data_IF_997411095537
#
_entry.id   IF_997411095537
#
_cell.length_a   1.000
_cell.length_b   1.000
_cell.length_c   1.000
_cell.angle_alpha   90.00
_cell.angle_beta   90.00
_cell.angle_gamma   90.00
#
_symmetry.space_group_name_H-M   'P 1'
#
loop_
_entity.id
_entity.type
_entity.pdbx_description
1 polymer ?
#
# COMPACT_ATOMS: atom_id res chain seq x y z
N UNK A 1 55.46 -11.19 20.04
CA UNK A 1 54.60 -10.19 20.24
C UNK A 1 53.79 -10.15 18.82
N UNK A 2 52.66 -11.18 19.47
CA UNK A 2 51.36 -11.60 18.48
C UNK A 2 50.42 -10.72 17.95
N UNK A 3 50.20 -9.75 16.94
CA UNK A 3 49.32 -9.02 16.25
C UNK A 3 48.01 -9.50 16.59
N UNK A 4 47.37 -9.36 17.78
CA UNK A 4 45.69 -8.96 18.09
C UNK A 4 45.32 -8.24 17.37
N UNK A 5 45.32 -8.23 16.06
CA UNK A 5 44.13 -7.53 15.10
C UNK A 5 42.67 -8.33 15.67
N UNK A 6 42.28 -7.58 16.11
CA UNK A 6 41.02 -8.24 16.33
C UNK A 6 39.50 -7.91 15.40
N UNK A 7 39.21 -8.88 15.19
CA UNK A 7 38.67 -8.91 13.50
C UNK A 7 37.42 -8.17 14.36
N UNK A 8 36.93 -6.59 13.94
CA UNK A 8 35.81 -5.70 14.80
C UNK A 8 34.64 -5.46 13.96
N UNK A 9 34.44 -7.37 13.31
CA UNK A 9 33.25 -7.39 13.20
C UNK A 9 32.10 -6.89 13.82
N UNK A 10 30.88 -6.16 13.65
CA UNK A 10 29.54 -5.74 14.38
C UNK A 10 28.46 -6.92 13.83
N UNK A 11 28.36 -7.52 15.05
CA UNK A 11 27.26 -8.57 14.95
C UNK A 11 26.06 -7.57 14.93
N UNK A 12 25.78 -7.26 13.65
CA UNK A 12 24.58 -6.60 13.27
C UNK A 12 22.74 -7.21 14.54
N UNK A 13 22.80 -8.76 13.92
CA UNK A 13 21.93 -9.39 14.65
C UNK A 13 21.84 -9.08 15.94
N UNK A 14 23.20 -9.32 16.77
CA UNK A 14 22.46 -9.34 18.50
C UNK A 14 22.22 -7.43 18.98
N UNK A 15 23.49 -6.69 17.37
CA UNK A 15 23.05 -5.03 18.00
C UNK A 15 21.13 -4.79 17.82
N UNK A 16 20.92 -5.66 16.58
CA UNK A 16 19.39 -4.96 15.97
C UNK A 16 18.69 -5.87 17.75
N UNK A 17 18.82 -7.00 17.99
CA UNK A 17 18.18 -7.68 19.04
C UNK A 17 18.08 -7.01 20.61
N UNK A 18 19.43 -6.67 20.69
CA UNK A 18 19.66 -5.33 21.84
C UNK A 18 18.36 -3.99 22.11
N UNK A 19 18.70 -3.67 20.44
CA UNK A 19 17.86 -2.62 20.94
C UNK A 19 16.19 -2.68 20.67
N UNK A 20 15.84 -3.68 20.21
CA UNK A 20 14.63 -4.10 20.07
C UNK A 20 14.00 -4.44 22.08
N UNK A 21 14.92 -4.94 22.43
CA UNK A 21 14.40 -5.30 23.95
C UNK A 21 14.61 -4.04 24.78
N UNK A 22 15.27 -2.98 24.05
CA UNK A 22 15.05 -1.25 24.88
C UNK A 22 13.84 -0.53 24.23
N UNK A 23 12.95 -1.20 23.16
CA UNK A 23 12.16 -0.81 22.90
C UNK A 23 12.44 -0.01 21.48
N UNK A 24 13.45 0.29 21.24
CA UNK A 24 14.10 0.54 20.33
C UNK A 24 14.07 0.39 19.02
N UNK A 25 12.78 0.48 18.26
CA UNK A 25 12.62 0.00 16.51
C UNK A 25 13.22 0.74 15.31
N UNK A 26 14.55 -0.08 15.55
CA UNK A 26 15.62 0.32 14.39
C UNK A 26 15.40 0.45 13.03
N UNK A 27 14.32 -0.44 12.48
CA UNK A 27 13.30 -1.11 11.36
C UNK A 27 11.99 -1.02 11.55
N UNK A 28 10.94 -0.32 10.84
CA UNK A 28 9.57 -0.02 10.73
C UNK A 28 8.77 -1.73 10.50
N UNK A 29 8.27 -2.50 11.46
CA UNK A 29 7.88 -3.65 11.12
C UNK A 29 6.36 -3.36 10.25
N UNK A 30 6.67 -4.42 9.50
CA UNK A 30 5.24 -4.08 7.91
C UNK A 30 4.70 -5.49 8.34
N UNK A 31 3.42 -4.86 7.68
CA UNK A 31 2.14 -6.44 7.93
C UNK A 31 2.84 -7.23 6.23
N UNK A 32 3.06 -8.53 7.13
CA UNK A 32 3.79 -9.77 6.18
C UNK A 32 2.29 -10.00 5.38
N UNK A 33 2.03 -10.53 4.36
CA UNK A 33 0.79 -11.22 4.04
C UNK A 33 1.84 -12.74 2.96
N UNK A 34 1.32 -13.58 3.70
CA UNK A 34 1.62 -15.05 2.85
C UNK A 34 0.11 -16.08 3.01
N UNK A 35 -0.59 -15.36 2.11
CA UNK A 35 -1.83 -16.30 1.60
C UNK A 35 -1.62 -17.40 0.67
N UNK A 36 -1.58 -18.63 0.83
CA UNK A 36 -1.69 -19.81 -0.58
C UNK A 36 -2.90 -20.40 -0.75
N UNK A 37 -2.94 -20.59 -2.56
CA UNK A 37 -3.85 -20.25 -2.95
C UNK A 37 -4.94 -18.90 -3.66
N UNK A 38 -3.98 -17.78 -2.75
CA UNK A 38 -3.89 -16.49 -3.88
C UNK A 38 -5.13 -16.34 -4.41
N UNK A 39 -4.95 -16.88 -5.72
CA UNK A 39 -5.43 -16.83 -7.06
C UNK A 39 -7.16 -17.35 -6.60
N UNK A 40 -7.00 -18.57 -6.17
CA UNK A 40 -8.97 -18.92 -5.57
C UNK A 40 -9.27 -18.20 -4.93
N UNK A 41 -8.72 -17.52 -3.82
CA UNK A 41 -9.45 -16.34 -2.73
C UNK A 41 -9.67 -15.40 -3.73
N UNK A 42 -8.70 -15.09 -4.50
CA UNK A 42 -8.75 -13.78 -4.96
C UNK A 42 -10.22 -14.23 -6.13
N UNK A 43 -10.30 -14.89 -6.70
CA UNK A 43 -11.27 -15.11 -7.76
C UNK A 43 -12.86 -15.44 -7.20
N UNK A 44 -12.92 -15.83 -6.34
CA UNK A 44 -14.13 -16.03 -4.93
C UNK A 44 -14.57 -14.49 -4.96
N UNK A 45 -13.61 -13.70 -4.45
CA UNK A 45 -13.82 -12.54 -4.16
C UNK A 45 -14.48 -11.42 -5.50
N UNK A 46 -13.48 -11.57 -6.36
CA UNK A 46 -14.08 -11.20 -7.79
C UNK A 46 -15.32 -11.59 -8.29
N UNK A 47 -15.68 -13.08 -7.91
CA UNK A 47 -17.21 -13.49 -8.45
C UNK A 47 -18.42 -13.19 -7.27
N UNK A 48 -17.94 -12.75 -6.06
CA UNK A 48 -18.96 -11.90 -5.33
C UNK A 48 -19.27 -11.10 -5.45
N UNK A 49 -18.24 -9.63 -5.61
CA UNK A 49 -18.75 -8.82 -5.82
C UNK A 49 -18.82 -7.94 -7.68
N UNK A 50 -18.12 -8.76 -8.81
CA UNK A 50 -18.01 -8.46 -9.89
C UNK A 50 -19.73 -9.34 -10.62
N UNK A 51 -19.90 -10.36 -9.95
CA UNK A 51 -20.65 -11.19 -10.41
C UNK A 51 -20.04 -12.21 -11.38
N UNK A 52 -20.79 -13.53 -11.11
CA UNK A 52 -20.02 -15.06 -12.04
C UNK A 52 -19.77 -14.63 -13.45
N UNK A 53 -19.92 -13.86 -14.02
CA UNK A 53 -19.55 -13.66 -15.94
C UNK A 53 -18.67 -13.00 -15.85
N UNK A 54 -17.63 -12.17 -14.73
CA UNK A 54 -16.34 -11.64 -14.79
C UNK A 54 -15.48 -12.43 -15.45
N UNK A 55 -14.73 -11.62 -16.12
CA UNK A 55 -13.34 -12.11 -16.67
C UNK A 55 -12.37 -12.48 -16.01
N UNK A 56 -11.17 -13.21 -15.25
CA UNK A 56 -10.14 -12.87 -14.98
C UNK A 56 -8.93 -12.09 -16.25
N UNK A 57 -8.33 -10.95 -15.65
CA UNK A 57 -7.53 -10.00 -16.24
C UNK A 57 -6.08 -10.41 -15.66
N UNK A 58 -5.16 -10.17 -16.81
CA UNK A 58 -3.81 -10.26 -16.06
C UNK A 58 -3.20 -9.43 -15.58
N UNK A 59 -3.73 -8.24 -14.66
CA UNK A 59 -3.50 -7.49 -13.71
C UNK A 59 -3.79 -8.46 -12.66
N UNK A 60 -4.91 -9.60 -12.58
CA UNK A 60 -5.32 -9.95 -11.69
C UNK A 60 -4.43 -10.87 -10.91
N UNK A 61 -3.87 -11.77 -11.80
CA UNK A 61 -2.52 -12.41 -11.12
C UNK A 61 -1.32 -11.86 -10.76
N UNK A 62 -1.19 -10.71 -11.27
CA UNK A 62 0.30 -9.74 -10.40
C UNK A 62 -0.59 -9.64 -9.08
N UNK A 63 -1.96 -9.47 -8.46
CA UNK A 63 -2.63 -8.85 -7.38
C UNK A 63 -2.24 -10.30 -6.71
N UNK A 64 -2.90 -11.70 -7.03
CA UNK A 64 -2.50 -12.78 -6.22
C UNK A 64 -1.09 -12.95 -6.29
N UNK A 65 -0.36 -12.82 -6.84
CA UNK A 65 0.88 -13.13 -6.57
C UNK A 65 1.65 -11.99 -5.58
N UNK A 66 1.22 -10.72 -5.19
CA UNK A 66 1.32 -9.93 -4.36
C UNK A 66 0.37 -10.55 -2.47
N UNK A 67 -0.98 -10.75 -2.84
CA UNK A 67 -1.31 -11.74 -1.83
C UNK A 67 -0.51 -13.11 -0.99
N UNK A 68 -0.40 -13.97 -2.13
CA UNK A 68 0.67 -14.72 -2.38
C UNK A 68 2.34 -14.91 -1.12
N UNK A 69 2.86 -13.41 -1.42
CA UNK A 69 3.82 -12.88 -0.91
C UNK A 69 4.35 -11.35 -0.99
N UNK A 70 3.66 -10.06 -0.19
CA UNK A 70 3.59 -9.14 -0.69
C UNK A 70 5.44 -8.67 -0.07
N UNK A 71 5.93 -9.10 0.20
CA UNK A 71 7.42 -8.61 1.20
C UNK A 71 6.97 -7.87 1.97
N UNK A 72 6.19 -7.50 2.66
CA UNK A 72 6.21 -5.87 3.59
C UNK A 72 5.59 -4.96 2.73
N UNK A 73 5.12 -4.93 1.53
CA UNK A 73 5.23 -3.94 0.71
C UNK A 73 3.37 -3.87 0.74
N UNK A 74 2.92 -2.65 0.79
CA UNK A 74 1.81 -2.32 0.39
C UNK A 74 1.63 -2.68 -1.55
N UNK A 75 0.00 -2.19 -1.57
CA UNK A 75 -0.44 -2.37 -3.06
C UNK A 75 -1.01 -0.79 -3.56
N UNK A 76 -0.29 -0.69 -4.92
CA UNK A 76 -0.37 0.51 -5.53
C UNK A 76 -1.15 0.11 -6.86
N UNK A 77 -2.40 0.29 -7.27
CA UNK A 77 -3.34 -0.49 -8.19
C UNK A 77 -3.23 1.09 -9.32
N UNK A 78 -2.57 1.13 -11.00
CA UNK A 78 -2.57 1.93 -11.69
C UNK A 78 -3.20 1.70 -12.52
N UNK A 79 -3.98 2.52 -13.40
CA UNK A 79 -4.57 2.46 -14.55
C UNK A 79 -5.83 2.49 -15.29
N UNK A 80 -6.27 2.35 -16.61
CA UNK A 80 -7.99 2.68 -16.68
C UNK A 80 -8.86 2.71 -15.86
N UNK A 81 -10.05 3.13 -15.84
CA UNK A 81 -11.64 3.12 -15.24
C UNK A 81 -11.97 1.49 -15.95
N UNK A 82 -12.32 1.28 -15.15
CA UNK A 82 -13.84 0.01 -15.23
C UNK A 82 -13.02 -1.44 -15.50
N UNK A 83 -11.56 -1.49 -14.72
CA UNK A 83 -11.10 -2.73 -14.73
C UNK A 83 -10.87 -3.41 -13.26
N UNK A 84 -12.01 -3.02 -12.21
CA UNK A 84 -11.90 -3.41 -11.00
C UNK A 84 -11.11 -3.05 -9.83
N UNK A 85 -10.50 -1.91 -10.48
CA UNK A 85 -9.01 -1.48 -9.05
C UNK A 85 -10.05 -1.02 -7.40
N UNK A 86 -10.82 -0.49 -7.91
CA UNK A 86 -11.63 -0.04 -6.81
C UNK A 86 -12.49 -0.89 -6.27
N UNK A 87 -12.75 -2.00 -6.20
CA UNK A 87 -13.76 -3.30 -6.34
C UNK A 87 -12.33 -3.96 -5.34
N UNK A 88 -11.29 -4.31 -6.16
CA UNK A 88 -10.51 -5.43 -5.48
C UNK A 88 -9.69 -4.61 -3.95
N UNK A 89 -9.51 -2.77 -4.57
CA UNK A 89 -8.83 -2.25 -3.11
C UNK A 89 -9.49 -1.92 -2.35
N UNK A 90 -10.92 -1.59 -2.37
CA UNK A 90 -11.23 -0.98 -1.08
C UNK A 90 -12.59 -2.49 -0.24
N UNK A 91 -12.83 -3.51 -1.21
CA UNK A 91 -13.72 -4.66 -1.29
C UNK A 91 -13.28 -6.01 -1.06
N UNK A 92 -12.59 -6.34 -1.86
CA UNK A 92 -12.15 -7.60 -1.60
C UNK A 92 -10.70 -7.83 -0.77
N UNK A 93 -9.64 -7.01 -0.84
CA UNK A 93 -8.47 -6.93 -0.08
C UNK A 93 -8.50 -6.99 1.16
N UNK A 94 -9.56 -5.66 1.25
CA UNK A 94 -9.90 -5.73 3.09
C UNK A 94 -10.72 -6.89 3.77
N UNK A 95 -11.77 -7.77 3.14
CA UNK A 95 -12.03 -8.83 3.57
C UNK A 95 -11.50 -9.86 3.39
N UNK A 96 -10.13 -10.24 2.41
CA UNK A 96 -9.06 -11.67 2.71
C UNK A 96 -8.24 -10.80 3.88
N UNK A 97 -7.85 -9.56 3.79
CA UNK A 97 -7.03 -9.68 5.19
C UNK A 97 -7.40 -9.91 7.13
N UNK A 98 -8.60 -8.98 6.39
CA UNK A 98 -9.59 -9.18 8.11
C UNK A 98 -9.89 -11.03 8.37
N UNK A 99 -10.20 -11.56 7.06
CA UNK A 99 -10.69 -12.75 7.73
C UNK A 99 -9.37 -13.71 7.77
N UNK A 100 -8.11 -13.33 7.28
CA UNK A 100 -7.39 -14.58 7.24
C UNK A 100 -5.84 -13.58 8.15
N UNK A 101 -5.83 -12.74 8.34
CA UNK A 101 -4.88 -11.75 9.07
C UNK A 101 -5.15 -11.14 9.83
N UNK A 102 -6.52 -10.77 10.60
CA UNK A 102 -7.14 -10.20 11.47
C UNK A 102 -6.72 -9.14 11.49
N UNK A 103 -6.24 -8.53 10.29
CA UNK A 103 -6.43 -6.92 10.42
C UNK A 103 -7.20 -6.11 9.54
N UNK A 104 -7.50 -4.95 10.36
CA UNK A 104 -8.44 -4.17 9.90
C UNK A 104 -8.05 -2.83 9.30
N UNK A 105 -8.27 -2.38 8.11
CA UNK A 105 -7.80 -1.02 7.51
C UNK A 105 -9.35 -0.06 7.85
N UNK A 106 -8.45 1.06 7.71
CA UNK A 106 -9.51 2.35 7.15
C UNK A 106 -9.18 2.12 5.72
N UNK A 107 -10.77 3.15 5.65
CA UNK A 107 -10.84 2.89 4.25
C UNK A 107 -11.19 4.72 4.17
N UNK A 108 -10.26 5.44 2.83
CA UNK A 108 -10.56 6.73 2.98
C UNK A 108 -10.29 7.35 1.20
N UNK A 109 -11.20 8.03 0.97
CA UNK A 109 -11.52 8.55 -0.16
C UNK A 109 -10.62 9.99 -0.57
N UNK A 110 -9.90 9.49 -1.89
CA UNK A 110 -8.66 10.55 -2.06
C UNK A 110 -9.23 12.03 -1.69
N UNK A 111 -10.54 12.46 -2.32
CA UNK A 111 -11.13 13.55 -2.24
C UNK A 111 -11.06 14.25 -1.03
N UNK A 112 -11.49 13.36 -0.13
CA UNK A 112 -11.98 13.80 1.49
C UNK A 112 -10.75 14.08 2.57
N UNK A 113 -9.55 13.19 2.24
CA UNK A 113 -8.63 13.30 3.12
C UNK A 113 -7.75 14.26 3.47
N UNK A 114 -7.75 15.05 2.70
CA UNK A 114 -6.73 16.45 3.29
C UNK A 114 -8.11 17.31 4.83
N UNK A 115 -9.36 17.28 4.65
CA UNK A 115 -10.09 17.57 5.45
C UNK A 115 -10.10 16.70 6.57
N UNK A 116 -9.48 15.45 6.63
CA UNK A 116 -9.48 14.85 7.79
C UNK A 116 -8.31 14.31 8.34
N UNK A 117 -7.06 15.40 7.71
CA UNK A 117 -5.74 14.81 8.39
C UNK A 117 -5.43 14.21 9.63
N UNK A 118 -6.11 14.76 10.47
CA UNK A 118 -5.04 14.17 12.01
C UNK A 118 -5.92 12.65 12.18
N UNK A 119 -6.98 12.62 11.28
CA UNK A 119 -7.43 10.80 11.43
C UNK A 119 -6.47 10.10 10.68
N UNK A 120 -7.03 10.51 9.54
CA UNK A 120 -5.93 9.37 8.74
C UNK A 120 -4.65 8.92 9.03
N UNK A 121 -4.01 9.88 9.14
CA UNK A 121 -2.70 10.35 9.91
C UNK A 121 -2.62 9.08 10.76
N UNK A 122 -3.25 9.17 11.95
CA UNK A 122 -3.34 8.21 12.77
C UNK A 122 -3.06 6.38 12.90
N UNK A 123 -3.64 6.60 11.52
CA UNK A 123 -3.72 5.14 10.82
C UNK A 123 -2.83 4.53 10.66
N UNK A 124 -2.87 3.29 11.01
CA UNK A 124 -1.56 1.98 10.25
C UNK A 124 -1.65 1.36 9.38
N UNK A 125 -2.77 0.98 9.25
CA UNK A 125 -3.23 -0.26 7.75
C UNK A 125 -4.15 1.15 6.86
N UNK A 126 -4.10 1.54 6.01
CA UNK A 126 -4.95 2.74 5.21
C UNK A 126 -5.19 2.02 3.79
N UNK A 127 -6.46 2.23 3.07
CA UNK A 127 -6.65 2.45 2.10
C UNK A 127 -7.44 3.37 1.39
N UNK A 128 -6.76 3.74 0.49
CA UNK A 128 -7.11 5.30 -0.35
C UNK A 128 -7.56 4.72 -1.53
N UNK A 129 -8.68 5.41 -1.63
CA UNK A 129 -9.50 5.28 -3.34
C UNK A 129 -8.97 7.02 -3.79
N UNK A 130 -9.08 6.75 -5.47
CA UNK A 130 -8.84 7.18 -6.15
C UNK A 130 -7.73 8.54 -6.25
N UNK A 131 -6.46 8.70 -5.78
CA UNK A 131 -5.45 9.09 -5.33
C UNK A 131 -5.46 10.48 -6.94
N UNK A 132 -4.81 11.26 -6.55
CA UNK A 132 -4.70 12.46 -7.76
C UNK A 132 -5.86 13.22 -8.17
N UNK A 133 -7.07 12.33 -7.05
CA UNK A 133 -8.22 14.01 -6.82
C UNK A 133 -8.88 14.24 -5.76
N UNK A 134 -7.29 14.35 -4.87
CA UNK A 134 -7.95 15.10 -3.53
C UNK A 134 -7.80 16.90 -3.88
N UNK A 135 -9.16 17.13 -3.04
CA UNK A 135 -9.15 18.35 -3.22
C UNK A 135 -8.18 19.32 -2.56
N UNK A 136 -8.09 20.52 -2.32
CA UNK A 136 -6.81 21.17 -1.68
C UNK A 136 -7.68 21.69 -0.06
N UNK A 137 -6.76 21.76 1.17
CA UNK A 137 -7.48 21.89 1.97
C UNK A 137 -6.81 23.22 2.92
N UNK A 138 -7.13 23.89 3.61
CA UNK A 138 -5.86 24.49 3.94
C UNK A 138 -7.11 25.25 4.87
N UNK A 139 -6.34 25.57 7.11
CA UNK A 139 -6.85 26.10 7.91
C UNK A 139 -5.68 26.64 8.64
N UNK A 140 -6.58 27.93 8.89
CA UNK A 140 -5.73 28.85 9.63
C UNK A 140 -4.26 29.11 9.02
N UNK A 141 -4.20 29.03 7.82
CA UNK A 141 -3.06 29.41 6.84
C UNK A 141 -1.92 27.80 6.90
N UNK A 142 -2.39 26.95 7.44
CA UNK A 142 -1.61 25.50 7.36
C UNK A 142 -2.74 25.22 6.11
N UNK A 143 -1.46 24.69 5.02
CA UNK A 143 -2.38 23.57 3.53
C UNK A 143 -1.54 21.96 4.29
N UNK A 144 -2.57 21.77 4.06
CA UNK A 144 -2.56 19.36 4.47
C UNK A 144 -2.29 19.07 3.03
N UNK A 145 -1.04 18.09 3.32
CA UNK A 145 -1.20 17.58 2.00
C UNK A 145 -1.36 15.89 2.66
N UNK A 146 -2.13 15.43 2.88
CA UNK A 146 -1.94 13.65 3.40
C UNK A 146 -1.55 12.83 2.97
N UNK A 147 -1.56 12.66 1.25
CA UNK A 147 -0.99 11.42 0.72
C UNK A 147 0.62 11.81 0.66
N UNK A 148 1.54 12.75 0.89
CA UNK A 148 2.85 12.76 0.26
C UNK A 148 3.09 12.27 2.07
N UNK A 149 2.96 12.91 3.04
CA UNK A 149 2.59 12.77 4.52
C UNK A 149 2.79 11.72 5.22
N UNK A 150 1.76 10.64 4.29
CA UNK A 150 1.44 8.96 4.38
C UNK A 150 2.59 8.71 3.84
N UNK A 151 2.75 8.84 2.83
CA UNK A 151 3.83 7.93 2.09
C UNK A 151 5.03 7.65 2.66
N UNK A 152 5.27 8.90 3.45
CA UNK A 152 6.72 9.19 4.36
C UNK A 152 6.36 8.63 5.53
N UNK A 153 5.25 8.17 6.29
CA UNK A 153 4.94 7.53 6.91
C UNK A 153 5.61 6.03 7.21
N UNK A 154 4.84 5.67 5.92
CA UNK A 154 5.01 4.24 5.43
C UNK A 154 6.58 3.95 5.01
N UNK A 155 7.33 4.49 4.57
CA UNK A 155 8.71 4.45 4.76
C UNK A 155 9.56 4.45 5.85
N UNK A 156 8.91 5.59 7.64
CA UNK A 156 9.57 5.44 8.23
C UNK A 156 9.28 5.06 9.32
N UNK A 157 7.54 4.62 9.68
CA UNK A 157 6.97 4.26 10.40
C UNK A 157 6.65 2.51 10.50
N UNK A 158 6.72 2.05 9.05
CA UNK A 158 5.95 0.90 8.60
C UNK A 158 4.77 0.88 8.54
N UNK A 159 4.00 1.89 8.12
CA UNK A 159 2.48 1.83 8.27
C UNK A 159 2.18 1.15 6.73
N UNK A 160 1.23 0.61 6.18
CA UNK A 160 0.46 -0.01 5.21
C UNK A 160 -0.50 0.75 4.15
N UNK A 161 -0.03 0.42 3.07
CA UNK A 161 -1.27 1.48 2.07
C UNK A 161 -1.45 0.18 1.11
N UNK A 162 -2.75 0.39 1.20
CA UNK A 162 -3.12 0.30 -0.52
C UNK A 162 -4.11 1.20 -1.30
N UNK A 163 -3.55 1.61 -2.19
CA UNK A 163 -4.03 2.35 -3.06
C UNK A 163 -4.56 2.26 -4.80
N UNK A 164 -5.23 3.12 -5.33
CA UNK A 164 -5.37 3.36 -6.85
C UNK A 164 -5.50 4.62 -6.76
N UNK A 165 -5.36 4.57 -8.49
CA UNK A 165 -6.12 5.87 -9.50
C UNK A 165 -5.83 5.44 -10.87
N UNK A 166 -6.22 6.76 -11.32
CA UNK A 166 -6.47 6.23 -13.04
C UNK A 166 -5.64 7.56 -13.51
N UNK A 167 -4.71 8.11 -12.76
CA UNK A 167 -3.66 8.94 -13.20
C UNK A 167 -3.04 8.71 -13.63
N UNK A 168 -2.12 9.13 -14.62
CA UNK A 168 -0.71 9.07 -15.24
C UNK A 168 0.54 9.07 -14.15
N UNK A 169 1.77 8.11 -14.25
CA UNK A 169 3.18 8.61 -13.43
C UNK A 169 3.36 9.94 -13.74
N UNK A 170 2.89 10.46 -14.88
CA UNK A 170 3.57 11.92 -15.10
C UNK A 170 2.65 13.09 -14.16
N UNK A 171 1.42 12.27 -14.56
CA UNK A 171 0.21 13.48 -13.30
C UNK A 171 0.43 13.27 -11.64
N UNK A 172 1.30 12.06 -11.73
CA UNK A 172 0.97 11.90 -10.12
C UNK A 172 2.37 12.52 -9.85
N UNK A 173 3.69 12.73 -10.54
CA UNK A 173 4.80 13.30 -10.14
C UNK A 173 5.02 14.69 -10.29
N UNK A 174 3.66 15.16 -11.31
CA UNK A 174 3.56 17.19 -11.49
C UNK A 174 2.73 17.13 -9.88
N UNK A 175 1.73 16.13 -9.17
CA UNK A 175 0.91 16.71 -8.18
C UNK A 175 1.28 16.78 -6.97
N UNK A 176 2.47 15.47 -7.00
CA UNK A 176 3.30 15.03 -5.45
C UNK A 176 5.05 15.11 -5.40
N UNK A 177 5.56 15.38 -6.86
CA UNK A 177 7.01 15.57 -6.99
C UNK A 177 7.52 13.58 -6.83
N UNK A 178 8.55 13.95 -7.33
CA UNK A 178 9.14 13.31 -7.64
C UNK A 178 10.08 12.40 -6.35
N UNK A 179 9.46 12.87 -5.49
CA UNK A 179 9.94 12.36 -4.14
C UNK A 179 9.32 11.33 -3.08
N UNK A 180 7.95 11.53 -3.55
CA UNK A 180 6.64 11.40 -3.04
C UNK A 180 6.91 9.95 -3.90
N UNK A 181 7.05 9.67 -5.40
CA UNK A 181 6.41 8.74 -6.07
C UNK A 181 8.02 7.55 -5.85
N UNK A 182 9.00 8.34 -5.62
CA UNK A 182 10.01 7.07 -5.10
C UNK A 182 9.74 6.19 -3.77
N UNK A 183 9.50 7.50 -2.84
CA UNK A 183 8.61 6.48 -1.55
C UNK A 183 7.76 5.34 -1.34
N UNK A 184 6.81 5.70 -2.68
CA UNK A 184 5.38 5.11 -3.09
C UNK A 184 6.30 3.58 -4.26
N UNK A 185 7.04 3.95 -4.63
CA UNK A 185 7.24 2.37 -4.89
C UNK A 185 8.46 1.86 -4.32
N UNK A 186 9.07 2.26 -3.01
CA UNK A 186 9.80 2.01 -2.27
C UNK A 186 8.59 0.72 -1.08
N UNK A 187 8.10 1.59 -0.78
CA UNK A 187 6.78 0.97 0.14
C UNK A 187 5.43 -0.16 -0.09
N UNK A 188 5.44 0.16 -1.87
CA UNK A 188 4.20 -0.75 -2.73
C UNK A 188 4.50 -1.36 -3.86
N UNK A 189 4.08 -2.01 -4.11
CA UNK A 189 4.04 -2.87 -5.45
C UNK A 189 3.24 -2.75 -6.44
N UNK A 190 3.56 -2.05 -7.04
CA UNK A 190 2.50 -1.30 -8.51
C UNK A 190 1.97 -2.53 -9.23
N UNK A 191 1.31 -2.57 -9.59
CA UNK A 191 -0.30 -3.28 -10.53
C UNK A 191 -0.76 -2.60 -11.54
N UNK A 192 -0.19 -2.30 -12.65
CA UNK A 192 -0.95 -1.92 -13.64
C UNK A 192 -1.89 -2.51 -14.36
N UNK A 193 -3.26 -2.04 -14.39
CA UNK A 193 -4.51 -2.06 -14.96
C UNK A 193 -4.83 -1.88 -16.05
N UNK A 194 -4.26 -2.41 -17.21
CA UNK A 194 -4.16 -2.13 -18.73
C UNK A 194 -5.15 -2.52 -19.46
N UNK A 195 -5.91 -1.68 -20.67
CA UNK A 195 -6.91 -2.27 -21.41
C UNK A 195 -8.43 -1.31 -21.17
N UNK A 196 -9.01 -1.73 -22.11
CA UNK A 196 -10.52 -1.42 -22.12
C UNK A 196 -11.43 -1.14 -20.82
N UNK A 197 -12.59 -0.62 -21.01
CA UNK A 197 -13.43 -0.61 -19.74
C UNK A 197 -14.25 -1.78 -19.84
N UNK A 198 -14.05 -2.76 -18.70
CA UNK A 198 -14.69 -4.54 -18.49
C UNK A 198 -16.74 -3.79 -18.05
N UNK A 199 -17.02 -2.22 -17.95
CA UNK A 199 -18.42 -2.43 -18.02
C UNK A 199 -19.44 -2.30 -18.85
N UNK A 200 -18.92 -2.10 -19.72
CA UNK A 200 -19.51 -1.51 -21.18
C UNK A 200 -19.58 -3.24 -22.19
N UNK A 201 -19.07 -4.60 -21.63
CA UNK A 201 -18.85 -5.84 -22.18
C UNK A 201 -19.96 -6.71 -22.00
#
# INVERSE_FOLDING_TARGET
MVDMISDNRIDFRAAVNFFAERKVCLQPQRLHIHLPNANKVLDAGLRHFLGCNYMWQPEYDKVADWLTDNKGLGLFCMGNCGRGKTTICLQILPCIIQNYFHKVFSICLAREMNRHYTEVMRNHLLVIDDIGREEPYQEYGNRFNVFPDFVDDCERKGKFLITNTNCTKEQLAEKYGERTLSRLKATTRLVVFAGEDLRHG
#
